data_IF_650554785862
#
_entry.id   IF_650554785862
#
_cell.length_a   1.000
_cell.length_b   1.000
_cell.length_c   1.000
_cell.angle_alpha   90.00
_cell.angle_beta   90.00
_cell.angle_gamma   90.00
#
_symmetry.space_group_name_H-M   'P 1'
#
loop_
_entity.id
_entity.type
_entity.pdbx_description
1 polymer ?
#
# COMPACT_ATOMS: atom_id res chain seq x y z
N UNK A 1 12.76 21.81 7.85
CA UNK A 1 13.37 21.20 8.89
C UNK A 1 13.74 19.38 8.87
N UNK A 2 14.64 18.62 8.41
CA UNK A 2 14.73 17.65 7.80
C UNK A 2 13.79 16.46 8.80
N UNK A 3 13.38 16.11 8.29
CA UNK A 3 12.88 14.69 8.77
C UNK A 3 13.76 13.62 8.42
N UNK A 4 13.66 12.95 9.75
CA UNK A 4 14.26 12.21 10.35
C UNK A 4 14.40 11.01 8.95
N UNK A 5 15.57 10.58 8.00
CA UNK A 5 15.23 9.61 7.47
C UNK A 5 15.33 8.35 7.89
N UNK A 6 14.45 8.00 8.24
CA UNK A 6 14.42 6.70 8.96
C UNK A 6 14.77 5.19 7.66
N UNK A 7 16.45 4.79 7.77
CA UNK A 7 17.13 3.89 6.65
C UNK A 7 16.89 2.79 7.14
N UNK A 8 16.31 1.97 6.94
CA UNK A 8 16.42 0.61 7.23
C UNK A 8 17.42 -0.07 6.83
N UNK A 9 18.11 -0.98 7.47
CA UNK A 9 19.83 -0.98 6.91
C UNK A 9 19.80 -2.75 7.18
N UNK A 10 20.25 -3.52 6.47
CA UNK A 10 20.03 -5.23 6.75
C UNK A 10 21.51 -5.21 6.78
N UNK A 11 22.32 -6.32 7.67
CA UNK A 11 23.14 -6.57 7.98
C UNK A 11 23.45 -8.13 6.72
N UNK A 12 24.35 -7.53 5.96
CA UNK A 12 24.79 -8.70 4.90
C UNK A 12 26.12 -9.36 5.71
N UNK A 13 25.76 -10.44 6.45
CA UNK A 13 26.59 -11.62 6.79
C UNK A 13 27.44 -12.89 5.64
N UNK A 14 29.02 -13.06 5.70
CA UNK A 14 29.25 -14.72 5.22
C UNK A 14 30.26 -14.87 5.66
N UNK A 15 30.16 -16.28 6.27
CA UNK A 15 30.76 -16.91 7.48
C UNK A 15 30.54 -16.45 8.79
N UNK A 16 29.12 -15.49 9.30
CA UNK A 16 29.06 -15.30 10.18
C UNK A 16 30.29 -13.91 10.79
N UNK A 17 30.86 -13.32 10.28
CA UNK A 17 30.91 -11.79 9.37
C UNK A 17 30.58 -11.33 8.90
N UNK A 18 30.08 -9.93 9.47
CA UNK A 18 29.58 -8.65 8.97
C UNK A 18 30.61 -8.24 7.95
N UNK A 19 29.91 -8.51 6.73
CA UNK A 19 30.51 -8.08 5.26
C UNK A 19 29.87 -6.87 4.44
N UNK A 20 29.23 -6.72 4.86
CA UNK A 20 28.42 -5.41 4.57
C UNK A 20 27.15 -4.94 5.32
N UNK A 21 26.91 -3.94 5.18
CA UNK A 21 25.03 -2.91 5.70
C UNK A 21 24.66 -2.44 4.34
N UNK A 22 23.52 -3.28 3.56
CA UNK A 22 22.84 -2.80 2.98
C UNK A 22 21.15 -2.07 3.18
N UNK A 23 21.34 -0.81 2.98
CA UNK A 23 20.38 0.02 3.01
C UNK A 23 18.99 -0.71 2.33
N UNK A 24 17.51 -0.85 2.89
CA UNK A 24 16.85 -0.86 2.57
C UNK A 24 15.66 -0.54 1.74
N UNK A 25 15.14 -0.41 1.21
CA UNK A 25 13.62 0.96 -0.02
C UNK A 25 12.55 -0.11 1.08
N UNK A 26 11.87 0.52 1.34
CA UNK A 26 10.44 0.56 2.52
C UNK A 26 9.50 0.96 1.15
N UNK A 27 9.61 0.69 0.24
CA UNK A 27 7.95 0.64 -0.72
C UNK A 27 7.38 -0.62 -1.43
N UNK A 28 5.86 -0.43 -1.11
CA UNK A 28 4.62 -1.07 -1.33
C UNK A 28 4.12 -1.36 -2.49
N UNK A 29 4.64 -0.74 -3.04
CA UNK A 29 4.82 -0.63 -4.82
C UNK A 29 5.26 -2.10 -5.07
N UNK A 30 4.00 -3.20 -5.99
CA UNK A 30 4.62 -4.05 -6.04
C UNK A 30 5.91 -4.02 -7.24
N UNK A 31 6.22 -3.19 -7.97
CA UNK A 31 7.56 -3.48 -8.82
C UNK A 31 8.54 -3.02 -8.10
N UNK A 32 8.66 -1.80 -7.53
CA UNK A 32 9.60 -1.98 -6.50
C UNK A 32 9.50 -2.56 -5.16
N UNK A 33 8.91 -3.17 -5.05
CA UNK A 33 9.14 -4.10 -3.65
C UNK A 33 9.71 -5.80 -4.47
N UNK A 34 9.29 -6.01 -5.44
CA UNK A 34 9.83 -6.88 -6.47
C UNK A 34 11.30 -6.61 -6.85
N UNK A 35 11.63 -5.63 -7.35
CA UNK A 35 12.93 -5.00 -7.48
C UNK A 35 13.92 -5.23 -6.54
N UNK A 36 13.43 -4.34 -5.21
CA UNK A 36 14.14 -4.74 -3.73
C UNK A 36 14.56 -6.14 -3.27
N UNK A 37 13.31 -6.91 -3.16
CA UNK A 37 13.93 -8.68 -3.47
C UNK A 37 14.84 -9.12 -4.03
N UNK A 38 15.15 -8.55 -5.32
CA UNK A 38 15.95 -9.74 -6.43
C UNK A 38 17.20 -9.07 -6.02
N UNK A 39 17.09 -7.54 -5.85
CA UNK A 39 18.25 -6.56 -5.58
C UNK A 39 18.94 -7.65 -4.44
N UNK A 40 18.19 -7.78 -3.18
CA UNK A 40 18.78 -8.30 -1.65
C UNK A 40 19.11 -9.73 -1.82
N UNK A 41 18.33 -10.50 -2.59
CA UNK A 41 18.36 -11.87 -2.95
C UNK A 41 19.91 -12.02 -3.74
N UNK A 42 20.42 -11.14 -4.82
CA UNK A 42 21.88 -10.83 -5.01
C UNK A 42 23.00 -11.08 -4.35
N UNK A 43 22.34 -9.51 -3.09
CA UNK A 43 23.43 -9.34 -1.99
C UNK A 43 23.27 -11.05 -0.99
N UNK A 44 22.42 -11.78 -0.92
CA UNK A 44 22.32 -12.49 -0.17
C UNK A 44 22.37 -14.16 -0.59
N UNK A 45 23.23 -13.72 -1.73
CA UNK A 45 23.19 -15.34 -2.99
C UNK A 45 21.70 -16.11 -2.64
N UNK A 46 20.04 -15.49 -2.68
CA UNK A 46 19.31 -16.47 -2.37
C UNK A 46 18.05 -15.85 -3.50
N UNK A 47 19.08 -16.17 -4.86
CA UNK A 47 18.30 -15.72 -5.84
C UNK A 47 17.06 -16.72 -6.11
N UNK A 48 17.45 -18.09 -6.13
CA UNK A 48 16.86 -18.96 -6.42
C UNK A 48 15.55 -18.79 -5.57
N UNK A 49 15.78 -18.79 -3.96
CA UNK A 49 14.12 -18.05 -3.21
C UNK A 49 13.71 -17.37 -3.74
N UNK A 50 14.17 -16.38 -3.75
CA UNK A 50 13.38 -15.20 -4.15
C UNK A 50 12.70 -15.11 -5.53
N UNK A 51 13.14 -16.15 -6.58
CA UNK A 51 12.53 -16.31 -7.66
C UNK A 51 11.20 -16.96 -7.50
N UNK A 52 11.66 -17.64 -6.32
CA UNK A 52 9.80 -18.69 -5.99
C UNK A 52 9.28 -17.42 -5.24
N UNK A 53 9.49 -16.93 -4.34
CA UNK A 53 8.77 -16.15 -3.61
C UNK A 53 8.03 -15.00 -4.49
N UNK A 54 8.56 -14.60 -5.35
CA UNK A 54 8.07 -13.44 -6.58
C UNK A 54 6.95 -14.71 -7.42
N UNK A 55 6.82 -15.39 -8.25
CA UNK A 55 6.00 -16.06 -8.46
C UNK A 55 5.06 -16.54 -7.62
N UNK A 56 4.93 -16.56 -6.66
CA UNK A 56 3.95 -17.10 -5.44
C UNK A 56 3.11 -15.32 -5.01
N UNK A 57 3.77 -14.49 -5.16
CA UNK A 57 3.64 -12.91 -5.21
C UNK A 57 2.80 -12.36 -6.33
N UNK A 58 3.35 -12.88 -7.23
CA UNK A 58 2.56 -12.29 -8.76
C UNK A 58 1.32 -12.80 -8.72
N UNK A 59 1.50 -13.89 -8.38
CA UNK A 59 0.12 -15.01 -8.47
C UNK A 59 -0.97 -14.48 -7.49
N UNK A 60 -0.72 -14.24 -6.09
CA UNK A 60 -1.56 -13.96 -5.45
C UNK A 60 -1.98 -11.96 -5.38
N UNK A 61 -1.12 -11.17 -5.78
CA UNK A 61 -1.54 -9.97 -6.39
C UNK A 61 -2.35 -9.64 -7.92
N UNK A 62 -1.94 -10.63 -8.93
CA UNK A 62 -3.21 -10.88 -9.79
C UNK A 62 -4.59 -11.27 -9.50
N UNK A 63 -4.67 -12.61 -8.18
CA UNK A 63 -5.99 -12.99 -7.90
C UNK A 63 -6.29 -11.22 -6.89
N UNK A 64 -5.74 -11.04 -6.31
CA UNK A 64 -6.46 -9.88 -5.30
C UNK A 64 -7.36 -8.91 -6.15
N UNK A 65 -6.36 -8.09 -6.99
CA UNK A 65 -6.67 -7.32 -8.12
C UNK A 65 -7.58 -7.88 -8.92
N UNK A 66 -8.30 -8.89 -9.49
CA UNK A 66 -8.86 -9.46 -10.43
C UNK A 66 -10.10 -9.65 -8.95
N UNK A 67 -10.19 -9.89 -7.74
CA UNK A 67 -11.39 -10.19 -6.71
C UNK A 67 -11.61 -8.78 -6.33
N UNK A 68 -11.05 -7.43 -6.09
CA UNK A 68 -11.31 -6.43 -6.07
C UNK A 68 -11.77 -5.78 -6.87
N UNK A 69 -11.40 -6.00 -8.23
CA UNK A 69 -12.10 -5.27 -9.73
C UNK A 69 -13.88 -6.23 -9.69
N UNK A 70 -13.89 -7.12 -9.29
CA UNK A 70 -15.10 -7.87 -9.25
C UNK A 70 -16.18 -7.36 -8.16
N UNK A 71 -15.65 -6.71 -7.21
CA UNK A 71 -15.94 -6.36 -5.90
C UNK A 71 -16.72 -4.66 -6.22
N UNK A 72 -16.11 -3.97 -7.41
CA UNK A 72 -16.51 -2.58 -7.35
C UNK A 72 -17.73 -2.82 -7.96
N UNK A 73 -18.14 -1.44 -7.08
CA UNK A 73 -19.65 -0.58 -6.92
C UNK A 73 -20.13 -0.22 -8.37
N UNK A 74 -21.00 -1.08 -8.87
CA UNK A 74 -21.57 -0.65 -10.16
C UNK A 74 -21.17 -1.46 -10.69
N UNK A 75 -19.79 -2.26 -11.09
CA UNK A 75 -19.04 -3.14 -11.90
C UNK A 75 -17.90 -1.29 -12.57
N UNK A 76 -17.78 -0.31 -11.67
CA UNK A 76 -17.05 0.92 -12.45
C UNK A 76 -15.99 1.15 -11.37
N UNK A 77 -14.66 1.12 -11.75
CA UNK A 77 -13.51 2.01 -11.40
C UNK A 77 -14.06 2.55 -10.15
N UNK A 78 -13.78 2.70 -8.71
CA UNK A 78 -14.18 3.91 -7.66
C UNK A 78 -13.51 4.93 -7.99
N UNK A 79 -13.37 5.90 -7.57
CA UNK A 79 -12.87 7.09 -7.65
C UNK A 79 -12.27 6.92 -5.99
N UNK A 80 -10.53 7.16 -5.58
CA UNK A 80 -10.00 7.05 -4.68
C UNK A 80 -9.12 8.36 -4.52
N UNK A 81 -9.33 9.21 -3.13
CA UNK A 81 -8.55 9.89 -2.66
C UNK A 81 -7.32 9.03 -2.26
N UNK A 82 -5.93 9.18 -1.60
CA UNK A 82 -5.30 8.10 -0.94
C UNK A 82 -3.65 8.91 -0.30
N UNK A 83 -3.67 8.51 0.78
CA UNK A 83 -2.51 9.07 1.06
C UNK A 83 -1.39 8.36 0.82
N UNK A 84 -0.20 9.38 0.49
CA UNK A 84 0.76 8.85 -0.46
C UNK A 84 1.46 8.09 -0.08
N UNK A 85 1.37 7.18 1.33
CA UNK A 85 1.70 5.69 1.65
C UNK A 85 0.89 4.49 1.56
N UNK A 86 0.18 4.74 0.71
CA UNK A 86 -1.26 3.92 0.16
C UNK A 86 -1.43 3.58 -0.82
N UNK A 87 -0.82 4.76 -1.82
CA UNK A 87 -0.86 4.70 -3.45
C UNK A 87 -1.26 3.10 -4.01
N UNK A 88 -0.36 2.64 -3.37
CA UNK A 88 0.03 0.65 -3.82
C UNK A 88 -1.39 0.18 -3.68
N UNK A 89 -2.28 0.81 -2.70
CA UNK A 89 -3.50 -0.08 -2.62
C UNK A 89 -4.41 0.46 -3.53
N UNK A 90 -4.52 1.55 -3.94
CA UNK A 90 -5.54 1.74 -5.02
C UNK A 90 -5.28 1.34 -6.14
N UNK A 91 -3.86 1.20 -6.37
CA UNK A 91 -3.55 0.09 -7.76
C UNK A 91 -3.71 -1.27 -7.54
N UNK A 92 -3.17 -1.84 -6.53
CA UNK A 92 -3.83 -3.57 -6.00
C UNK A 92 -5.35 -3.28 -6.52
N UNK A 93 -6.16 -2.73 -6.05
CA UNK A 93 -7.91 -2.64 -6.37
C UNK A 93 -8.17 -2.02 -8.17
N UNK A 94 -7.17 -1.98 -8.71
CA UNK A 94 -7.45 -1.12 -9.92
C UNK A 94 -8.52 0.03 -9.92
N UNK A 95 -8.26 1.11 -8.99
CA UNK A 95 -9.09 1.93 -8.93
C UNK A 95 -8.53 3.00 -9.60
N UNK A 96 -9.46 4.23 -9.79
CA UNK A 96 -8.87 5.69 -10.21
C UNK A 96 -8.28 6.09 -8.84
N UNK A 97 -7.43 6.38 -8.74
CA UNK A 97 -6.57 7.50 -7.83
C UNK A 97 -6.89 9.01 -8.34
N UNK A 98 -8.10 9.74 -8.22
CA UNK A 98 -8.29 10.99 -8.08
C UNK A 98 -7.43 12.06 -7.97
N UNK A 99 -6.56 11.93 -7.06
CA UNK A 99 -5.69 12.62 -6.23
C UNK A 99 -5.01 12.14 -4.99
N UNK A 100 -4.19 12.54 -3.91
CA UNK A 100 -3.01 12.07 -2.81
C UNK A 100 -3.39 12.73 -2.08
N UNK A 101 -2.55 12.79 -1.03
CA UNK A 101 -2.52 13.73 0.54
C UNK A 101 -1.65 13.11 1.32
N UNK A 102 -1.11 13.90 2.09
CA UNK A 102 -0.03 14.08 3.19
C UNK A 102 1.31 14.16 2.51
N UNK A 103 2.15 13.29 3.56
CA UNK A 103 2.67 12.97 4.42
C UNK A 103 2.27 14.03 5.75
N UNK A 104 2.23 15.71 4.96
CA UNK A 104 2.07 16.82 5.64
C UNK A 104 0.48 16.80 6.17
N UNK A 105 -0.08 17.53 7.19
CA UNK A 105 -1.25 17.83 7.25
C UNK A 105 -1.85 18.03 6.30
N UNK A 106 -3.00 17.65 6.19
CA UNK A 106 -4.16 18.36 4.92
C UNK A 106 -4.33 19.77 5.15
N UNK A 107 -4.36 20.84 4.72
CA UNK A 107 -4.54 22.12 4.73
C UNK A 107 -6.33 22.27 4.62
N UNK A 108 -6.99 23.41 5.23
CA UNK A 108 -8.57 23.31 5.10
C UNK A 108 -8.63 23.48 3.28
N UNK A 109 -7.83 24.32 2.91
CA UNK A 109 -8.12 24.67 1.05
C UNK A 109 -8.24 23.40 0.05
N UNK A 110 -6.73 22.58 0.94
CA UNK A 110 -6.88 20.84 0.05
C UNK A 110 -7.80 20.39 0.61
N UNK A 111 -8.36 20.10 1.63
CA UNK A 111 -9.78 19.49 2.13
C UNK A 111 -10.70 19.62 1.31
N UNK A 112 -10.81 20.81 0.86
CA UNK A 112 -11.91 21.61 -0.08
C UNK A 112 -12.06 20.88 -1.77
N UNK A 113 -10.54 20.81 -1.85
CA UNK A 113 -10.26 20.63 -3.30
C UNK A 113 -10.73 18.88 -3.47
N UNK A 114 -9.86 18.32 -2.45
CA UNK A 114 -10.32 16.83 -2.74
C UNK A 114 -11.71 16.37 -2.42
N UNK A 115 -12.53 16.90 -1.49
CA UNK A 115 -13.86 16.91 -1.23
C UNK A 115 -14.56 17.36 -2.83
N UNK A 116 -14.40 17.96 -3.19
CA UNK A 116 -14.79 18.64 -4.81
C UNK A 116 -14.74 17.27 -5.58
N UNK A 117 -13.73 16.30 -5.83
CA UNK A 117 -13.43 15.37 -6.69
C UNK A 117 -14.30 13.96 -6.59
N UNK A 118 -15.14 14.49 -5.07
CA UNK A 118 -16.13 13.26 -5.36
C UNK A 118 -16.05 11.69 -5.00
N UNK A 119 -14.78 11.76 -4.22
CA UNK A 119 -14.62 10.12 -4.39
C UNK A 119 -14.91 9.01 -3.68
N UNK A 120 -14.98 8.18 -3.95
CA UNK A 120 -15.86 7.06 -3.44
C UNK A 120 -15.05 6.28 -2.15
N UNK A 121 -13.94 6.60 -2.29
CA UNK A 121 -13.22 6.05 -1.03
C UNK A 121 -12.06 6.62 -0.72
N UNK A 122 -11.92 6.57 0.25
CA UNK A 122 -10.17 7.50 1.12
C UNK A 122 -9.50 6.40 1.63
N UNK A 123 -7.97 5.85 1.30
CA UNK A 123 -7.57 5.46 1.56
C UNK A 123 -6.07 5.89 2.75
N UNK A 124 -6.72 5.76 3.64
CA UNK A 124 -6.05 6.50 4.99
C UNK A 124 -4.82 5.20 5.59
N UNK A 125 -3.43 6.07 5.69
CA UNK A 125 -2.66 5.29 6.32
C UNK A 125 -3.04 5.01 8.08
N UNK A 126 -2.99 3.64 8.42
CA UNK A 126 -3.88 3.39 9.90
C UNK A 126 -2.86 3.71 10.68
N UNK A 127 -1.31 4.04 10.51
CA UNK A 127 -0.48 3.91 11.19
C UNK A 127 -0.25 6.03 11.54
N UNK A 128 -0.29 6.54 10.56
CA UNK A 128 -0.52 8.36 10.39
C UNK A 128 -1.64 9.13 10.56
N UNK A 129 -2.98 8.06 10.82
CA UNK A 129 -4.33 8.43 10.73
C UNK A 129 -4.58 9.51 12.05
N UNK A 130 -5.06 10.82 11.36
CA UNK A 130 -5.37 11.71 12.08
C UNK A 130 -7.00 11.89 12.51
N UNK A 131 -7.27 10.88 11.80
CA UNK A 131 -9.34 11.06 12.11
C UNK A 131 -9.89 10.80 11.25
N UNK A 132 -11.24 11.26 10.68
CA UNK A 132 -11.88 11.07 9.27
C UNK A 132 -11.12 12.45 8.45
N UNK A 133 -10.82 12.23 7.70
CA UNK A 133 -10.09 12.89 6.35
C UNK A 133 -10.88 13.59 5.43
N UNK A 134 -11.76 12.86 4.70
CA UNK A 134 -12.48 13.58 4.40
C UNK A 134 -14.21 13.74 5.12
N UNK A 135 -14.20 14.31 5.38
CA UNK A 135 -16.11 14.25 6.75
C UNK A 135 -17.03 15.20 5.60
N UNK A 136 -18.09 14.43 6.33
CA UNK A 136 -19.42 14.83 5.03
C UNK A 136 -19.17 14.69 3.43
N UNK A 137 -18.18 14.35 2.85
CA UNK A 137 -17.91 13.74 1.42
C UNK A 137 -18.90 13.07 0.74
N UNK A 138 -19.18 11.98 1.73
CA UNK A 138 -19.72 10.84 1.22
C UNK A 138 -18.68 9.95 1.19
N UNK A 139 -17.48 9.85 1.05
CA UNK A 139 -16.65 8.72 1.00
C UNK A 139 -16.72 8.04 2.03
N UNK A 140 -16.43 6.69 1.86
CA UNK A 140 -16.18 5.75 2.87
C UNK A 140 -14.48 5.34 3.23
N UNK A 141 -13.59 6.37 4.45
CA UNK A 141 -12.62 6.04 4.26
C UNK A 141 -12.38 4.59 4.89
N UNK A 142 -11.14 4.18 4.46
CA UNK A 142 -10.62 2.66 4.14
C UNK A 142 -9.21 2.61 5.11
N UNK A 143 -8.99 2.42 5.98
CA UNK A 143 -7.77 2.28 7.04
C UNK A 143 -6.91 1.48 6.27
N UNK A 144 -5.77 1.46 5.56
CA UNK A 144 -4.40 0.75 4.89
C UNK A 144 -3.32 0.72 6.00
N UNK A 145 -2.76 -0.34 6.45
CA UNK A 145 -2.17 -0.75 7.07
C UNK A 145 -0.93 -0.79 5.91
N UNK A 146 0.28 0.08 6.66
CA UNK A 146 1.60 -0.31 5.32
C UNK A 146 3.20 -1.13 5.88
N UNK A 147 2.60 -1.61 7.11
CA UNK A 147 3.70 -2.13 7.66
C UNK A 147 3.41 -3.91 7.86
N UNK A 148 4.38 -4.79 7.95
CA UNK A 148 3.81 -6.15 7.71
C UNK A 148 2.98 -6.67 9.57
N UNK A 149 2.32 -7.25 9.94
CA UNK A 149 1.58 -7.61 11.16
C UNK A 149 3.11 -8.16 12.04
N UNK A 150 3.01 -8.94 12.97
CA UNK A 150 3.79 -9.82 13.64
C UNK A 150 4.64 -11.09 12.94
N UNK A 151 3.82 -11.56 11.85
CA UNK A 151 4.34 -12.71 10.69
C UNK A 151 5.76 -12.28 9.51
N UNK A 152 5.35 -10.91 9.97
CA UNK A 152 6.41 -9.75 9.07
C UNK A 152 6.56 -10.60 7.37
N UNK A 153 5.23 -10.69 7.28
CA UNK A 153 5.00 -11.52 5.66
C UNK A 153 4.82 -10.13 5.02
N UNK A 154 5.26 -9.62 3.67
CA UNK A 154 4.85 -8.48 3.36
C UNK A 154 4.09 -9.03 2.30
N UNK A 155 3.15 -9.78 2.40
CA UNK A 155 2.08 -10.54 0.85
C UNK A 155 0.67 -10.38 2.04
N UNK A 156 1.03 -10.65 3.82
CA UNK A 156 -0.17 -10.28 4.41
C UNK A 156 -0.45 -8.90 4.62
N UNK A 157 0.29 -8.36 3.85
CA UNK A 157 0.41 -6.62 4.27
C UNK A 157 -0.92 -6.53 2.45
N UNK A 158 -0.46 -6.62 1.25
CA UNK A 158 -1.53 -6.95 0.55
C UNK A 158 -2.88 -7.53 0.82
N UNK A 159 -2.93 -8.82 1.60
CA UNK A 159 -4.57 -9.28 1.71
C UNK A 159 -5.17 -8.28 2.82
N UNK A 160 -4.47 -8.03 3.82
CA UNK A 160 -5.47 -6.93 4.70
C UNK A 160 -5.88 -6.04 4.14
N UNK A 161 -4.65 -5.26 3.39
CA UNK A 161 -5.13 -3.77 2.19
C UNK A 161 -6.46 -4.54 1.46
N UNK A 162 -6.79 -5.44 0.50
CA UNK A 162 -7.38 -6.15 0.21
C UNK A 162 -9.18 -6.54 0.77
N UNK A 163 -8.91 -6.74 2.08
CA UNK A 163 -9.84 -7.26 2.96
C UNK A 163 -10.34 -6.34 3.17
N UNK A 164 -9.72 -5.28 3.58
CA UNK A 164 -10.75 -3.87 4.11
C UNK A 164 -11.03 -3.12 2.22
N UNK A 165 -10.56 -2.86 1.66
CA UNK A 165 -10.70 -2.60 -0.03
C UNK A 165 -12.39 -3.31 0.21
N UNK A 166 -12.53 -4.44 -0.04
CA UNK A 166 -13.67 -5.45 -0.48
C UNK A 166 -14.65 -5.04 0.66
N UNK A 167 -14.50 -4.82 2.06
CA UNK A 167 -15.13 -4.72 2.83
C UNK A 167 -15.89 -3.22 2.61
N UNK A 168 -15.42 -2.37 2.48
CA UNK A 168 -15.62 -0.74 1.87
C UNK A 168 -16.57 -0.96 1.05
N UNK A 169 -16.09 -1.76 -0.43
CA UNK A 169 -16.63 -1.56 -1.57
C UNK A 169 -18.24 -2.70 -1.02
N UNK A 170 -18.24 -3.14 -0.42
CA UNK A 170 -19.35 -3.77 0.00
C UNK A 170 -20.05 -2.80 0.73
N UNK A 171 -20.03 -1.93 1.60
CA UNK A 171 -20.69 -1.11 2.55
C UNK A 171 -21.04 0.19 1.04
N UNK A 172 -19.73 0.29 0.18
CA UNK A 172 -20.79 1.36 -0.47
C UNK A 172 -22.11 1.06 -1.03
N UNK A 173 -22.23 -0.84 -2.06
CA UNK A 173 -23.08 -1.03 -2.59
C UNK A 173 -24.42 -1.21 -1.66
N UNK A 174 -24.46 -1.39 -0.29
CA UNK A 174 -25.62 -1.29 1.01
C UNK A 174 -26.13 -0.13 1.12
N UNK A 175 -25.32 0.83 0.44
CA UNK A 175 -26.44 2.24 0.54
C UNK A 175 -27.27 2.42 -0.26
#
# INVERSE_FOLDING_TARGET
>A
MGGADIRMREVVCRHGRVNAVAEVDLDNDPEKLSAEVARLAGLFGTEDIAAQWKKGFDAEYAKLNKDLRAAWPGSRSPAVVSHVFTTWAAELAGATTADMYGPEAVTPGRLSELSAMKPALVLDNAHMSTGTVLPDSGATQVKIANYPSDDLDLLSVYRDAAAELKKAMEEIRSR
#
